data_IF_749947126193
#
_entry.id   IF_749947126193
#
_cell.length_a   1.000
_cell.length_b   1.000
_cell.length_c   1.000
_cell.angle_alpha   90.00
_cell.angle_beta   90.00
_cell.angle_gamma   90.00
#
_symmetry.space_group_name_H-M   'P 1'
#
loop_
_entity.id
_entity.type
_entity.pdbx_description
1 polymer ?
#
# COMPACT_ATOMS: atom_id res chain seq x y z
N UNK A 1 11.24 -26.45 55.90
CA UNK A 1 12.03 -25.01 55.43
C UNK A 1 12.16 -26.35 53.95
N UNK A 2 11.23 -25.79 52.73
CA UNK A 2 10.70 -26.38 51.51
C UNK A 2 10.02 -25.26 50.77
N UNK A 3 9.93 -25.22 49.09
CA UNK A 3 11.06 -24.92 48.48
C UNK A 3 11.30 -24.08 47.69
N UNK A 4 11.96 -22.64 47.64
CA UNK A 4 11.77 -21.52 46.50
C UNK A 4 11.88 -21.68 45.12
N UNK A 5 12.85 -22.74 45.10
CA UNK A 5 14.10 -23.22 43.85
C UNK A 5 12.66 -23.71 42.39
N UNK A 6 12.15 -24.52 43.46
CA UNK A 6 10.83 -24.67 42.07
C UNK A 6 10.01 -24.30 41.37
N UNK A 7 9.27 -22.99 42.14
CA UNK A 7 8.45 -21.74 41.91
C UNK A 7 9.46 -20.96 40.80
N UNK A 8 10.38 -20.54 41.15
CA UNK A 8 11.40 -19.71 40.70
C UNK A 8 11.66 -20.77 39.05
N UNK A 9 12.40 -21.51 38.80
CA UNK A 9 12.59 -22.44 37.49
C UNK A 9 11.34 -23.22 36.97
N UNK A 10 9.68 -23.14 37.07
CA UNK A 10 9.09 -22.66 36.75
C UNK A 10 8.49 -21.82 35.84
N UNK A 11 8.50 -20.42 36.80
CA UNK A 11 8.25 -18.74 35.78
C UNK A 11 9.06 -18.63 35.18
N UNK A 12 10.67 -18.94 35.23
CA UNK A 12 11.39 -18.98 33.93
C UNK A 12 10.88 -20.19 32.80
N UNK A 13 10.70 -20.93 32.81
CA UNK A 13 9.69 -21.71 31.71
C UNK A 13 9.18 -21.18 31.10
N UNK A 14 7.54 -20.62 32.26
CA UNK A 14 6.97 -20.10 31.40
C UNK A 14 7.09 -18.66 30.72
N UNK A 15 8.13 -18.11 31.32
CA UNK A 15 8.29 -17.21 30.18
C UNK A 15 9.38 -17.23 29.32
N UNK A 16 9.74 -18.13 28.94
CA UNK A 16 10.77 -18.49 28.23
C UNK A 16 9.39 -19.34 27.01
N UNK A 17 8.73 -19.72 27.47
CA UNK A 17 8.33 -20.84 25.98
C UNK A 17 6.89 -19.44 25.56
N UNK A 18 6.44 -18.61 26.72
CA UNK A 18 5.79 -17.32 26.11
C UNK A 18 6.42 -16.18 24.72
N UNK A 19 7.91 -16.14 25.57
CA UNK A 19 9.04 -14.98 24.60
C UNK A 19 9.15 -16.21 23.21
N UNK A 20 9.52 -17.75 23.49
CA UNK A 20 9.20 -18.33 22.55
C UNK A 20 8.07 -18.71 20.94
N UNK A 21 6.65 -18.32 22.27
CA UNK A 21 5.60 -18.25 21.35
C UNK A 21 5.06 -16.70 20.48
N UNK A 22 5.52 -15.63 21.29
CA UNK A 22 6.06 -13.89 21.14
C UNK A 22 6.78 -14.43 19.64
N UNK A 23 7.61 -15.04 19.23
CA UNK A 23 8.85 -14.62 18.16
C UNK A 23 8.33 -15.38 17.09
N UNK A 24 7.40 -16.81 17.20
CA UNK A 24 6.77 -17.74 15.90
C UNK A 24 5.88 -16.68 15.43
N UNK A 25 4.96 -16.38 16.17
CA UNK A 25 3.68 -15.00 15.59
C UNK A 25 4.23 -13.99 14.47
N UNK A 26 5.55 -13.42 15.28
CA UNK A 26 6.53 -12.36 14.37
C UNK A 26 6.92 -13.21 13.29
N UNK A 27 7.38 -14.10 13.05
CA UNK A 27 7.49 -14.70 12.12
C UNK A 27 6.67 -15.09 11.24
N UNK A 28 5.49 -15.45 11.28
CA UNK A 28 4.46 -15.32 10.59
C UNK A 28 3.51 -14.19 9.76
N UNK A 29 3.49 -13.17 10.66
CA UNK A 29 3.08 -11.84 10.17
C UNK A 29 3.99 -11.51 8.55
N UNK A 30 5.18 -11.80 8.36
CA UNK A 30 6.36 -11.30 7.19
C UNK A 30 5.64 -12.15 6.01
N UNK A 31 5.11 -13.22 6.26
CA UNK A 31 4.56 -13.90 5.18
C UNK A 31 3.55 -13.36 4.44
N UNK A 32 2.24 -13.04 5.37
CA UNK A 32 1.07 -12.40 4.71
C UNK A 32 1.02 -11.21 3.65
N UNK A 33 1.69 -10.40 3.49
CA UNK A 33 2.05 -9.39 2.64
C UNK A 33 1.43 -9.71 0.82
N UNK A 34 2.32 -10.73 0.75
CA UNK A 34 1.89 -11.16 -0.89
C UNK A 34 0.79 -12.01 -0.97
N UNK A 35 0.42 -12.74 -0.06
CA UNK A 35 -0.79 -12.94 0.28
C UNK A 35 -2.34 -11.87 0.54
N UNK A 36 -1.91 -10.61 0.89
CA UNK A 36 -3.09 -9.98 1.30
C UNK A 36 -3.90 -8.94 -0.20
N UNK A 37 -2.53 -8.87 -1.08
CA UNK A 37 -2.61 -7.99 -2.11
C UNK A 37 -3.77 -8.88 -3.19
N UNK A 38 -3.48 -10.19 -3.40
CA UNK A 38 -4.31 -11.18 -3.89
C UNK A 38 -5.73 -11.44 -3.46
N UNK A 39 -5.93 -11.55 -2.43
CA UNK A 39 -7.19 -11.40 -1.16
C UNK A 39 -8.26 -10.18 -1.91
N UNK A 40 -7.13 -9.03 -1.44
CA UNK A 40 -8.17 -7.99 -1.73
C UNK A 40 -8.14 -8.06 -2.88
N UNK A 41 -7.60 -7.75 -4.55
CA UNK A 41 -7.81 -7.78 -5.24
C UNK A 41 -9.09 -8.28 -5.91
N UNK A 42 -8.93 -9.86 -5.21
CA UNK A 42 -10.62 -10.74 -4.99
C UNK A 42 -11.51 -10.35 -4.82
N UNK A 43 -11.23 -9.30 -3.57
CA UNK A 43 -13.11 -8.69 -3.23
C UNK A 43 -13.56 -7.61 -3.75
N UNK A 44 -12.05 -7.10 -4.02
CA UNK A 44 -12.45 -5.75 -4.91
C UNK A 44 -13.39 -6.04 -6.10
N UNK A 45 -12.88 -7.20 -6.88
CA UNK A 45 -13.56 -7.56 -8.55
C UNK A 45 -14.94 -8.49 -7.90
N UNK A 46 -14.71 -9.28 -6.66
CA UNK A 46 -16.10 -9.82 -6.20
C UNK A 46 -17.17 -8.78 -5.78
N UNK A 47 -16.80 -7.85 -5.36
CA UNK A 47 -18.27 -6.84 -4.60
C UNK A 47 -18.19 -5.69 -6.21
N UNK A 48 -17.49 -5.71 -7.12
CA UNK A 48 -17.55 -4.47 -7.92
C UNK A 48 -17.21 -3.51 -7.64
N UNK A 49 -16.31 -3.43 -6.79
CA UNK A 49 -15.79 -1.96 -5.60
C UNK A 49 -14.91 -0.99 -6.56
N UNK A 50 -15.85 0.01 -7.37
CA UNK A 50 -15.15 0.95 -8.30
C UNK A 50 -14.11 1.71 -7.69
N UNK A 51 -14.08 2.40 -5.82
CA UNK A 51 -13.48 3.04 -5.03
C UNK A 51 -13.74 2.68 -3.60
N UNK A 52 -12.31 3.32 -3.15
CA UNK A 52 -12.24 2.85 -1.89
C UNK A 52 -11.63 4.47 -0.78
N UNK A 53 -12.05 4.72 -0.41
CA UNK A 53 -11.52 5.91 0.62
C UNK A 53 -11.60 5.90 1.97
N UNK A 54 -9.75 6.29 2.28
CA UNK A 54 -9.22 5.84 3.52
C UNK A 54 -9.65 7.01 4.27
N UNK A 55 -10.20 6.72 5.40
CA UNK A 55 -10.55 8.07 6.51
C UNK A 55 -9.07 7.59 7.23
N UNK A 56 -8.75 8.23 8.38
CA UNK A 56 -7.75 8.19 9.54
C UNK A 56 -8.83 9.60 10.32
N UNK A 57 -9.47 8.83 11.39
CA UNK A 57 -9.58 9.60 13.20
C UNK A 57 -8.13 9.54 14.21
N UNK A 58 -7.51 10.30 14.36
CA UNK A 58 -6.97 11.30 15.11
C UNK A 58 -7.51 11.37 16.54
N UNK A 59 -7.06 11.03 17.81
CA UNK A 59 -7.50 12.02 18.87
C UNK A 59 -6.56 12.44 19.93
N UNK A 60 -6.94 14.30 19.84
CA UNK A 60 -5.94 14.86 20.21
C UNK A 60 -6.68 15.44 21.47
N UNK A 61 -5.83 15.88 22.71
CA UNK A 61 -6.07 15.59 23.68
C UNK A 61 -8.34 15.56 24.56
N UNK A 62 -8.78 14.44 24.06
CA UNK A 62 -9.66 13.90 23.93
C UNK A 62 -10.82 15.00 22.58
N UNK A 63 -10.60 15.51 21.63
CA UNK A 63 -10.54 15.91 20.48
C UNK A 63 -10.60 15.05 19.61
N UNK A 64 -11.50 14.19 18.64
CA UNK A 64 -11.27 13.65 17.64
C UNK A 64 -11.68 14.52 16.87
N UNK A 65 -10.31 13.80 15.68
CA UNK A 65 -10.70 14.51 13.67
C UNK A 65 -10.44 13.61 13.34
N UNK A 66 -11.32 13.36 12.47
CA UNK A 66 -11.43 12.66 10.95
C UNK A 66 -11.05 13.12 9.82
N UNK A 67 -10.32 12.58 8.67
CA UNK A 67 -9.76 13.43 8.18
C UNK A 67 -9.90 12.46 6.52
N UNK A 68 -9.90 12.82 5.62
CA UNK A 68 -9.63 12.16 4.32
C UNK A 68 -7.85 11.24 4.51
N UNK A 69 -7.30 9.86 4.07
CA UNK A 69 -6.16 9.65 4.21
C UNK A 69 -5.84 9.12 2.52
N UNK A 70 -6.84 8.73 1.96
CA UNK A 70 -6.52 8.04 0.64
C UNK A 70 -7.59 8.04 0.15
N UNK A 71 -7.36 8.23 -1.45
CA UNK A 71 -8.91 7.31 -2.20
C UNK A 71 -7.96 6.83 -3.24
N UNK A 72 -8.96 5.67 -3.77
CA UNK A 72 -8.60 4.92 -5.15
C UNK A 72 -9.41 4.76 -5.76
N UNK A 73 -9.36 4.59 -7.01
CA UNK A 73 -10.86 4.36 -7.78
C UNK A 73 -9.85 3.12 -8.72
N UNK A 74 -10.71 1.94 -9.37
CA UNK A 74 -10.43 0.39 -9.79
C UNK A 74 -10.93 0.21 -11.26
N UNK A 75 -10.58 -0.45 -12.19
CA UNK A 75 -11.00 -0.91 -13.44
C UNK A 75 -11.72 -1.89 -12.91
N UNK A 76 -12.58 -2.74 -13.80
CA UNK A 76 -13.65 -4.36 -13.53
C UNK A 76 -12.54 -5.39 -13.26
N UNK A 77 -10.95 -5.33 -13.40
CA UNK A 77 -10.18 -6.08 -13.44
C UNK A 77 -9.68 -6.14 -12.24
N UNK A 78 -9.97 -4.80 -11.20
CA UNK A 78 -9.51 -4.75 -9.93
C UNK A 78 -8.01 -3.69 -9.78
N UNK A 79 -7.47 -3.11 -10.84
CA UNK A 79 -6.25 -2.50 -11.18
C UNK A 79 -6.81 -1.32 -10.78
N UNK A 80 -5.63 -0.54 -10.05
CA UNK A 80 -5.56 0.73 -9.34
C UNK A 80 -5.27 1.63 -10.82
N UNK A 81 -6.85 2.17 -10.93
CA UNK A 81 -6.24 3.18 -12.12
C UNK A 81 -6.07 4.89 -11.71
N UNK A 82 -6.29 5.17 -10.56
CA UNK A 82 -6.42 6.58 -9.87
C UNK A 82 -6.14 6.75 -8.46
N UNK A 83 -5.37 7.38 -7.93
CA UNK A 83 -4.58 7.22 -6.42
C UNK A 83 -4.85 8.95 -6.16
N UNK A 84 -5.22 8.93 -4.93
CA UNK A 84 -4.75 10.22 -4.08
C UNK A 84 -4.34 10.17 -2.62
N UNK A 85 -3.14 10.59 -2.46
CA UNK A 85 -3.03 10.69 -0.74
C UNK A 85 -3.16 12.16 -0.62
N UNK A 86 -3.18 12.10 0.95
CA UNK A 86 -3.89 13.41 1.45
C UNK A 86 -2.86 13.68 3.16
N UNK A 87 -2.46 14.81 3.35
CA UNK A 87 -1.70 15.38 4.54
C UNK A 87 -2.60 15.68 5.27
N UNK A 88 -2.25 15.98 6.46
CA UNK A 88 -2.61 15.87 7.54
C UNK A 88 -3.50 17.57 8.24
N UNK A 89 -3.66 17.95 7.28
CA UNK A 89 -3.81 19.43 7.22
C UNK A 89 -5.04 19.31 5.91
N UNK A 90 -5.37 18.28 5.17
CA UNK A 90 -6.19 17.77 3.80
C UNK A 90 -5.85 18.22 2.64
N UNK A 91 -4.78 18.73 2.50
CA UNK A 91 -4.09 18.87 1.13
C UNK A 91 -3.84 17.60 0.41
N UNK A 92 -3.59 17.80 -0.93
CA UNK A 92 -3.30 16.91 -1.64
C UNK A 92 -1.75 16.84 -1.36
N UNK A 93 -1.26 15.38 -1.22
CA UNK A 93 -0.13 15.13 -0.90
C UNK A 93 0.74 14.93 -2.12
N UNK A 94 -0.07 13.04 -2.75
CA UNK A 94 0.43 12.63 -3.76
C UNK A 94 -0.82 12.05 -4.37
N UNK A 95 -0.60 12.76 -6.47
CA UNK A 95 -1.58 11.53 -6.99
C UNK A 95 -0.72 10.71 -7.73
N UNK A 96 -1.76 9.81 -8.57
CA UNK A 96 -1.14 9.12 -9.79
C UNK A 96 -2.26 8.51 -10.53
N UNK A 97 -2.31 8.38 -11.70
CA UNK A 97 -2.83 7.38 -12.36
C UNK A 97 -1.97 6.49 -13.28
N UNK A 98 -2.85 5.18 -13.89
CA UNK A 98 -2.82 4.61 -14.67
C UNK A 98 -3.81 4.27 -15.38
N UNK A 99 -3.62 3.95 -16.82
CA UNK A 99 -3.97 3.28 -17.99
C UNK A 99 -3.11 1.83 -18.02
N UNK A 100 -4.61 0.76 -18.60
CA UNK A 100 -3.99 -0.66 -18.81
C UNK A 100 -4.40 -1.02 -20.05
N UNK A 101 -3.58 -2.00 -20.77
CA UNK A 101 -4.48 -2.37 -22.09
C UNK A 101 -5.24 -3.92 -21.12
N UNK A 102 -5.56 -4.66 -22.36
CA UNK A 102 -6.69 -5.68 -22.15
C UNK A 102 -6.09 -7.06 -21.56
N UNK A 103 -4.81 -6.88 -21.66
CA UNK A 103 -3.98 -8.09 -21.10
C UNK A 103 -3.48 -7.89 -19.44
N UNK A 104 -3.64 -6.58 -19.04
CA UNK A 104 -3.73 -6.04 -17.57
C UNK A 104 -2.07 -5.70 -17.62
N UNK A 105 -1.86 -5.36 -18.27
CA UNK A 105 -0.01 -4.45 -18.43
C UNK A 105 -0.58 -2.84 -18.29
N UNK A 106 0.13 -2.62 -17.57
CA UNK A 106 0.74 -0.61 -17.55
C UNK A 106 0.96 -0.20 -18.62
N UNK A 107 -0.01 0.61 -19.76
CA UNK A 107 0.15 1.22 -20.61
C UNK A 107 1.05 2.81 -20.56
N UNK A 108 0.42 3.60 -19.67
CA UNK A 108 1.03 4.75 -19.27
C UNK A 108 0.47 5.14 -17.62
N UNK A 109 1.57 5.57 -17.32
CA UNK A 109 1.58 5.77 -15.34
C UNK A 109 1.97 7.17 -15.72
N UNK A 110 0.87 8.06 -14.74
CA UNK A 110 1.52 9.55 -14.44
C UNK A 110 1.49 9.60 -13.07
N UNK A 111 2.72 10.58 -12.16
CA UNK A 111 2.93 10.42 -11.39
C UNK A 111 2.84 12.13 -10.73
N UNK A 112 1.98 12.49 -9.19
CA UNK A 112 2.93 13.92 -9.32
C UNK A 112 2.55 13.88 -7.60
N UNK A 113 3.42 14.28 -7.29
CA UNK A 113 4.41 14.61 -5.86
C UNK A 113 3.94 15.84 -5.87
N UNK A 114 2.98 16.64 -4.89
CA UNK A 114 2.19 17.75 -4.37
C UNK A 114 3.06 17.92 -3.41
N UNK A 115 3.89 17.78 -2.65
CA UNK A 115 4.15 17.20 -0.98
C UNK A 115 5.47 18.82 -0.91
N UNK A 116 6.09 18.71 -1.62
CA UNK A 116 7.72 19.03 -1.38
C UNK A 116 8.34 19.70 -2.86
N UNK A 117 6.97 20.65 -3.39
CA UNK A 117 7.40 21.49 -4.88
C UNK A 117 8.16 20.90 -5.60
N UNK A 118 8.72 19.59 -5.61
CA UNK A 118 9.72 19.87 -6.66
C UNK A 118 9.45 19.01 -7.56
N UNK A 119 9.27 19.80 -8.75
CA UNK A 119 8.61 19.43 -10.25
C UNK A 119 9.51 18.37 -10.88
N UNK A 120 10.23 17.49 -10.56
CA UNK A 120 11.32 16.74 -11.17
C UNK A 120 10.38 15.30 -10.32
N UNK A 121 10.20 15.49 -9.64
CA UNK A 121 9.35 13.94 -9.19
C UNK A 121 8.14 13.71 -9.92
N UNK A 122 7.68 14.46 -10.85
CA UNK A 122 6.45 14.36 -11.54
C UNK A 122 6.77 13.94 -12.89
N UNK A 123 6.10 12.90 -12.91
CA UNK A 123 6.36 11.88 -14.64
C UNK A 123 5.12 11.88 -15.21
N UNK A 124 5.31 11.51 -16.40
CA UNK A 124 4.49 10.47 -17.09
C UNK A 124 5.31 9.48 -17.39
N UNK A 125 5.10 8.06 -17.76
CA UNK A 125 5.28 7.01 -18.33
C UNK A 125 4.52 6.30 -19.13
N UNK A 126 5.25 5.89 -20.29
CA UNK A 126 4.47 4.82 -21.15
C UNK A 126 5.58 4.02 -21.76
N UNK A 127 4.59 2.93 -21.68
CA UNK A 127 4.88 1.64 -21.98
C UNK A 127 4.47 0.85 -22.85
N UNK A 128 5.54 0.07 -23.93
CA UNK A 128 4.87 -0.77 -24.95
C UNK A 128 5.55 -2.42 -24.42
N UNK A 129 5.04 -3.43 -25.31
CA UNK A 129 4.92 -4.56 -24.89
C UNK A 129 4.79 -5.46 -26.37
N UNK A 130 5.97 -6.71 -26.94
CA UNK A 130 5.58 -7.23 -28.04
C UNK A 130 4.26 -8.21 -27.77
N UNK A 131 3.90 -9.07 -28.92
CA UNK A 131 2.78 -10.07 -28.58
C UNK A 131 3.46 -11.04 -27.55
N UNK A 132 4.61 -11.60 -27.21
CA UNK A 132 4.64 -12.61 -26.30
C UNK A 132 4.50 -11.97 -24.65
N UNK A 133 4.36 -10.38 -24.49
CA UNK A 133 3.99 -9.91 -23.25
C UNK A 133 5.06 -9.55 -22.35
N UNK A 134 6.89 -9.26 -23.25
CA UNK A 134 7.78 -8.96 -22.58
C UNK A 134 7.67 -7.43 -23.28
N UNK A 135 8.31 -6.48 -21.93
CA UNK A 135 8.44 -4.94 -22.07
C UNK A 135 9.23 -4.51 -22.66
N UNK A 136 8.62 -4.20 -24.24
CA UNK A 136 9.81 -3.50 -25.57
C UNK A 136 10.53 -1.63 -25.14
N UNK A 137 9.38 -1.36 -24.54
CA UNK A 137 9.71 0.32 -24.58
C UNK A 137 9.77 0.79 -23.39
N UNK A 138 10.32 1.64 -22.97
CA UNK A 138 10.25 3.00 -21.34
C UNK A 138 10.28 3.80 -22.22
N UNK A 139 9.20 5.13 -22.23
CA UNK A 139 9.88 6.94 -22.63
C UNK A 139 8.98 7.30 -20.85
N UNK A 140 10.15 8.16 -20.57
CA UNK A 140 9.83 8.55 -19.52
C UNK A 140 9.76 10.27 -19.64
N UNK A 141 8.68 11.49 -19.33
CA UNK A 141 8.60 12.32 -19.47
C UNK A 141 8.50 13.06 -18.47
N UNK A 142 8.63 14.87 -18.87
CA UNK A 142 8.42 15.45 -17.61
C UNK A 142 6.93 16.04 -17.30
N UNK A 143 6.46 17.03 -16.46
CA UNK A 143 5.10 17.42 -16.84
C UNK A 143 4.68 18.42 -17.80
N UNK A 144 5.91 18.68 -18.45
CA UNK A 144 5.32 19.73 -19.64
C UNK A 144 5.26 19.01 -20.93
N UNK A 145 5.95 17.16 -20.49
CA UNK A 145 5.68 16.56 -22.00
C UNK A 145 6.56 16.58 -22.76
N UNK A 146 8.08 16.92 -22.44
CA UNK A 146 9.35 16.30 -22.66
C UNK A 146 10.02 15.42 -22.56
N UNK A 147 10.70 14.54 -23.13
CA UNK A 147 10.95 13.26 -23.10
C UNK A 147 12.35 13.83 -22.27
N UNK A 148 12.57 12.67 -21.17
CA UNK A 148 13.91 12.91 -19.61
C UNK A 148 14.87 11.66 -19.97
#
# INVERSE_FOLDING_TARGET
MKFPILKLKLQKINFMVRTIFILLFSIFITITSFSQSKKEKKAIKMYGIKSVTEMVTENMNGKETTRKDSYTIYDKNANKTYYEEYKKDGTLKHKESTKYDTKGNKIEETNYDIADSNPEKNNKKTFKYDSENNKTEVSEFDVTGNLT
#
